data_IF_444742703212
#
_entry.id   IF_444742703212
#
_cell.length_a   1.000
_cell.length_b   1.000
_cell.length_c   1.000
_cell.angle_alpha   90.00
_cell.angle_beta   90.00
_cell.angle_gamma   90.00
#
_symmetry.space_group_name_H-M   'P 1'
#
loop_
_entity.id
_entity.type
_entity.pdbx_description
1 polymer ?
#
# COMPACT_ATOMS: atom_id res chain seq x y z
N UNK A 1 27.79 -59.00 -4.11
CA UNK A 1 27.56 -57.97 -4.16
C UNK A 1 27.98 -57.22 -5.39
N UNK A 2 28.75 -57.67 -6.17
CA UNK A 2 28.91 -56.27 -7.55
C UNK A 2 27.76 -56.52 -8.30
N UNK A 3 26.46 -57.49 -8.63
CA UNK A 3 25.58 -56.99 -9.29
C UNK A 3 24.56 -56.28 -8.27
N UNK A 4 24.63 -56.09 -6.91
CA UNK A 4 23.76 -55.20 -6.32
C UNK A 4 24.15 -54.04 -6.49
N UNK A 5 25.24 -53.57 -6.74
CA UNK A 5 25.88 -52.34 -6.76
C UNK A 5 25.86 -51.94 -8.34
N UNK A 6 25.71 -52.64 -9.21
CA UNK A 6 25.21 -52.14 -10.69
C UNK A 6 23.94 -51.60 -10.91
N UNK A 7 22.90 -52.34 -10.45
CA UNK A 7 21.78 -51.93 -10.43
C UNK A 7 21.25 -51.05 -9.93
N UNK A 8 21.79 -50.62 -8.72
CA UNK A 8 21.78 -49.66 -7.76
C UNK A 8 22.55 -48.08 -8.93
N UNK A 9 23.42 -48.13 -9.17
CA UNK A 9 23.83 -47.24 -10.34
C UNK A 9 22.79 -47.41 -11.28
N UNK A 10 22.34 -48.21 -12.38
CA UNK A 10 21.70 -47.69 -13.09
C UNK A 10 20.97 -47.54 -12.59
N UNK A 11 19.79 -47.47 -11.91
CA UNK A 11 18.63 -46.88 -11.58
C UNK A 11 18.81 -45.48 -11.08
N UNK A 12 20.11 -44.73 -10.64
CA UNK A 12 20.62 -43.28 -9.82
C UNK A 12 20.44 -43.04 -11.54
N UNK A 13 21.45 -43.64 -12.13
CA UNK A 13 21.42 -42.94 -13.80
C UNK A 13 20.50 -42.46 -14.48
N UNK A 14 19.74 -43.44 -14.35
CA UNK A 14 18.08 -43.45 -15.46
C UNK A 14 16.78 -42.17 -14.40
N UNK A 15 17.33 -42.23 -12.95
CA UNK A 15 16.03 -41.52 -12.24
C UNK A 15 16.82 -40.04 -12.59
N UNK A 16 18.46 -39.73 -12.62
CA UNK A 16 18.98 -38.44 -12.99
C UNK A 16 18.51 -38.10 -14.46
N UNK A 17 18.44 -39.39 -15.61
CA UNK A 17 18.71 -38.81 -16.74
C UNK A 17 16.75 -38.48 -16.98
N UNK A 18 16.03 -39.23 -16.31
CA UNK A 18 14.43 -38.68 -16.06
C UNK A 18 14.26 -37.20 -16.14
N UNK A 19 15.24 -37.37 -14.50
CA UNK A 19 15.23 -35.12 -13.73
C UNK A 19 15.65 -34.74 -15.21
N UNK A 20 16.81 -34.80 -15.16
CA UNK A 20 17.28 -34.06 -16.63
C UNK A 20 16.13 -33.73 -18.00
N UNK A 21 15.66 -34.48 -18.50
CA UNK A 21 14.54 -34.63 -19.51
C UNK A 21 13.19 -33.79 -18.51
N UNK A 22 12.77 -34.07 -17.83
CA UNK A 22 11.81 -33.16 -17.09
C UNK A 22 12.26 -31.66 -17.33
N UNK A 23 13.52 -31.26 -16.36
CA UNK A 23 13.93 -29.52 -16.51
C UNK A 23 14.02 -29.14 -17.84
N UNK A 24 14.38 -30.13 -18.88
CA UNK A 24 14.62 -29.83 -20.59
C UNK A 24 13.32 -29.55 -20.91
N UNK A 25 12.55 -30.60 -20.70
CA UNK A 25 11.15 -30.24 -21.34
C UNK A 25 10.19 -28.95 -20.97
N UNK A 26 10.39 -29.06 -19.53
CA UNK A 26 9.77 -27.75 -18.57
C UNK A 26 10.45 -26.25 -19.40
N UNK A 27 11.76 -26.65 -19.48
CA UNK A 27 12.69 -25.66 -20.30
C UNK A 27 12.21 -24.85 -21.64
N UNK A 28 12.00 -25.86 -22.25
CA UNK A 28 11.75 -26.14 -23.61
C UNK A 28 9.95 -25.50 -23.52
N UNK A 29 9.39 -25.59 -22.85
CA UNK A 29 7.57 -25.66 -22.57
C UNK A 29 7.56 -24.46 -22.45
N UNK A 30 8.13 -23.37 -21.09
CA UNK A 30 8.52 -22.25 -20.90
C UNK A 30 9.28 -20.97 -21.80
N UNK A 31 10.19 -21.80 -22.91
CA UNK A 31 10.74 -20.87 -23.82
C UNK A 31 9.66 -20.48 -24.67
N UNK A 32 9.01 -21.70 -25.17
CA UNK A 32 7.91 -21.49 -26.47
C UNK A 32 6.76 -21.16 -25.71
N UNK A 33 6.33 -21.07 -24.10
CA UNK A 33 4.78 -20.45 -24.13
C UNK A 33 5.15 -18.88 -24.62
N UNK A 34 3.68 -18.56 -25.58
CA UNK A 34 3.63 -17.13 -25.76
C UNK A 34 3.55 -16.35 -24.40
N UNK A 35 3.60 -15.24 -24.11
CA UNK A 35 3.33 -14.44 -22.96
C UNK A 35 1.98 -13.87 -23.27
N UNK A 36 1.20 -13.77 -22.40
CA UNK A 36 -0.62 -13.21 -22.99
C UNK A 36 0.22 -11.63 -23.11
N UNK A 37 -0.49 -10.68 -24.49
CA UNK A 37 -0.71 -9.82 -24.78
C UNK A 37 -0.82 -9.10 -23.61
N UNK A 38 -0.43 -7.94 -23.38
CA UNK A 38 -0.05 -6.96 -21.89
C UNK A 38 -0.94 -5.72 -23.01
N UNK A 39 -2.51 -5.35 -22.21
CA UNK A 39 -3.05 -4.33 -23.10
C UNK A 39 -2.54 -3.20 -22.65
N UNK A 40 -2.66 -2.04 -23.39
CA UNK A 40 -2.48 -0.50 -22.84
C UNK A 40 -3.15 -0.02 -21.17
N UNK A 41 -2.23 0.17 -20.85
CA UNK A 41 -3.18 0.69 -19.18
C UNK A 41 -4.43 1.74 -19.99
N UNK A 42 -4.92 2.04 -18.68
CA UNK A 42 -6.43 2.85 -18.08
C UNK A 42 -5.77 4.24 -18.17
N UNK A 43 -5.91 4.95 -18.14
CA UNK A 43 -5.36 5.93 -17.94
C UNK A 43 -6.47 6.68 -17.39
N UNK A 44 -6.76 7.07 -16.05
CA UNK A 44 -7.85 7.33 -15.07
C UNK A 44 -8.43 8.79 -16.11
N UNK A 45 -9.85 9.00 -16.52
CA UNK A 45 -10.36 10.11 -16.86
C UNK A 45 -10.38 10.95 -15.28
N UNK A 46 -10.02 12.30 -15.64
CA UNK A 46 -10.24 13.53 -14.39
C UNK A 46 -11.31 13.65 -14.66
N UNK A 47 -12.23 13.83 -13.98
CA UNK A 47 -13.43 14.48 -13.42
C UNK A 47 -13.20 15.68 -14.15
N UNK A 48 -14.22 16.44 -15.11
CA UNK A 48 -14.53 17.52 -15.47
C UNK A 48 -14.28 18.57 -14.51
N UNK A 49 -14.26 19.76 -13.92
CA UNK A 49 -14.88 20.28 -12.83
C UNK A 49 -16.12 20.67 -12.93
N UNK A 50 -16.49 20.21 -12.10
CA UNK A 50 -18.44 20.54 -11.91
C UNK A 50 -18.78 21.97 -11.24
N UNK A 51 -18.89 22.07 -12.44
CA UNK A 51 -19.52 24.10 -12.04
C UNK A 51 -19.89 25.13 -10.80
N UNK A 52 -19.72 23.67 -9.88
CA UNK A 52 -20.22 24.11 -8.61
C UNK A 52 -19.25 24.33 -7.45
N UNK A 53 -18.41 23.05 -7.39
CA UNK A 53 -17.83 22.47 -5.88
C UNK A 53 -16.26 23.15 -6.14
N UNK A 54 -15.98 23.51 -7.18
CA UNK A 54 -14.44 23.72 -7.79
C UNK A 54 -14.08 25.24 -7.13
N UNK A 55 -15.18 25.95 -6.80
CA UNK A 55 -14.98 27.76 -7.18
C UNK A 55 -14.76 27.72 -5.42
N UNK A 56 -15.06 27.65 -4.61
CA UNK A 56 -14.50 27.65 -3.07
C UNK A 56 -13.68 26.40 -2.48
N UNK A 57 -12.80 27.08 -2.08
CA UNK A 57 -11.63 26.06 -1.54
C UNK A 57 -12.18 24.70 -0.11
N UNK A 58 -11.80 23.91 -0.66
CA UNK A 58 -12.45 22.76 1.13
C UNK A 58 -11.25 22.13 1.14
N UNK A 59 -10.99 21.88 2.55
CA UNK A 59 -10.23 20.94 3.25
C UNK A 59 -10.56 20.27 4.87
N UNK A 60 -11.16 19.15 4.75
CA UNK A 60 -10.74 18.80 5.78
C UNK A 60 -10.54 17.69 6.50
N UNK A 61 -10.27 17.26 7.46
CA UNK A 61 -9.53 16.26 8.30
C UNK A 61 -10.53 15.02 9.46
N UNK A 62 -10.26 14.30 9.44
CA UNK A 62 -11.18 13.47 9.62
C UNK A 62 -9.88 11.79 10.42
N UNK A 63 -10.74 11.17 11.51
CA UNK A 63 -10.36 9.33 11.83
C UNK A 63 -11.01 9.09 11.44
N UNK A 64 -10.42 8.39 10.00
CA UNK A 64 -11.22 6.74 9.51
C UNK A 64 -11.45 6.19 10.46
N UNK A 65 -10.52 5.62 11.55
CA UNK A 65 -10.81 4.60 12.30
C UNK A 65 -11.08 4.78 13.66
N UNK A 66 -11.97 4.31 14.69
CA UNK A 66 -12.98 4.55 15.56
C UNK A 66 -12.29 3.68 16.95
N UNK A 67 -11.74 2.96 17.38
CA UNK A 67 -11.23 1.78 17.84
C UNK A 67 -9.68 3.20 18.81
N UNK A 68 -9.61 3.14 20.67
CA UNK A 68 -8.55 4.11 20.35
C UNK A 68 -7.96 2.84 20.98
N UNK A 69 -8.01 1.50 21.63
CA UNK A 69 -7.09 0.35 21.90
C UNK A 69 -6.28 -0.44 20.88
N UNK A 70 -6.48 -0.09 19.45
CA UNK A 70 -5.43 -0.97 18.44
C UNK A 70 -4.63 -0.22 17.96
N UNK A 71 -3.54 -0.93 17.71
CA UNK A 71 -2.37 -0.64 17.01
C UNK A 71 -2.84 -0.60 15.38
N UNK A 72 -2.45 0.34 14.76
CA UNK A 72 -3.21 0.73 13.22
C UNK A 72 -2.43 1.33 12.48
N UNK A 73 -2.18 0.59 11.30
CA UNK A 73 -1.13 0.57 10.33
C UNK A 73 -1.82 0.37 8.62
N UNK A 74 -0.88 1.03 7.44
CA UNK A 74 -1.22 0.30 6.03
C UNK A 74 -2.00 0.62 5.71
N UNK A 75 -2.90 1.93 5.91
CA UNK A 75 -4.05 1.84 5.28
C UNK A 75 -4.27 1.53 3.67
N UNK A 76 -5.51 1.96 3.32
CA UNK A 76 -6.02 2.58 1.87
C UNK A 76 -7.03 2.40 1.75
N UNK A 77 -7.49 3.47 0.79
CA UNK A 77 -9.01 4.00 0.45
C UNK A 77 -9.33 3.64 -0.57
N UNK A 78 -10.56 3.35 -0.93
CA UNK A 78 -11.00 3.47 -2.60
C UNK A 78 -12.29 3.93 -2.68
N UNK A 79 -13.22 4.83 -3.41
CA UNK A 79 -14.32 5.41 -3.75
C UNK A 79 -15.08 4.04 -4.20
N UNK A 80 -16.20 4.36 -3.38
CA UNK A 80 -17.46 3.52 -3.27
C UNK A 80 -18.92 3.94 -4.96
N UNK A 81 -19.32 2.76 -5.37
CA UNK A 81 -20.14 2.78 -6.75
C UNK A 81 -21.15 3.48 -6.55
N UNK A 82 -21.55 3.72 -5.70
CA UNK A 82 -22.81 4.40 -5.21
C UNK A 82 -22.44 5.88 -4.50
N UNK A 83 -20.80 6.18 -4.36
CA UNK A 83 -20.49 7.55 -3.72
C UNK A 83 -19.96 7.11 -2.23
N UNK A 84 -19.05 8.36 -1.75
CA UNK A 84 -18.59 7.81 -0.42
C UNK A 84 -17.15 7.27 -1.05
N UNK A 85 -16.51 6.29 0.10
CA UNK A 85 -15.32 5.92 0.08
C UNK A 85 -15.42 4.69 1.29
N UNK A 86 -14.44 3.81 0.93
CA UNK A 86 -14.28 3.08 1.70
C UNK A 86 -12.56 2.44 1.98
N UNK A 87 -12.65 2.89 3.52
CA UNK A 87 -10.72 2.44 4.12
C UNK A 87 -10.95 1.44 5.11
N UNK A 88 -9.33 0.97 4.68
CA UNK A 88 -9.27 -0.32 4.82
C UNK A 88 -8.11 -0.22 5.77
N UNK A 89 -8.11 -1.50 7.05
CA UNK A 89 -6.43 -0.84 7.39
C UNK A 89 -5.92 -1.77 8.24
N UNK A 90 -4.54 -2.39 8.72
CA UNK A 90 -4.68 -3.73 9.85
C UNK A 90 -4.49 -3.11 11.23
N UNK A 91 -5.08 -4.12 12.08
CA UNK A 91 -5.18 -3.43 13.67
C UNK A 91 -5.35 -4.88 14.66
N UNK A 92 -4.90 -4.47 15.60
CA UNK A 92 -4.19 -5.77 16.46
C UNK A 92 -3.67 -4.75 17.50
N UNK A 93 -3.17 -5.62 18.83
CA UNK A 93 -2.15 -5.50 19.62
C UNK A 93 -0.69 -4.68 19.17
N UNK A 94 -0.40 -5.09 18.01
CA UNK A 94 1.21 -4.40 17.52
C UNK A 94 1.12 -5.22 16.15
N UNK A 95 1.81 -4.33 15.56
CA UNK A 95 2.40 -5.01 14.12
C UNK A 95 2.91 -6.51 13.82
N UNK A 96 1.97 -7.14 13.37
CA UNK A 96 1.85 -8.51 12.90
C UNK A 96 2.55 -9.90 14.31
N UNK A 97 1.09 -9.51 15.19
CA UNK A 97 0.85 -9.94 16.21
C UNK A 97 -0.43 -10.88 15.60
N UNK A 98 -1.03 -11.92 16.46
CA UNK A 98 -1.76 -12.74 16.07
C UNK A 98 -2.99 -12.66 15.73
N UNK A 99 -3.36 -11.40 16.46
CA UNK A 99 -4.67 -10.93 17.06
C UNK A 99 -5.05 -9.60 15.56
N UNK A 100 -3.70 -9.58 15.38
CA UNK A 100 -4.14 -8.39 13.76
C UNK A 100 -5.32 -9.09 12.54
N UNK A 101 -6.35 -8.25 12.47
CA UNK A 101 -7.12 -8.26 11.46
C UNK A 101 -7.29 -7.15 10.39
N UNK A 102 -7.70 -7.21 9.52
CA UNK A 102 -8.14 -6.11 8.43
C UNK A 102 -9.50 -5.48 8.85
N UNK A 103 -9.52 -4.55 9.17
CA UNK A 103 -10.73 -3.26 9.67
C UNK A 103 -11.10 -2.75 8.95
N UNK A 104 -12.25 -2.16 8.27
CA UNK A 104 -12.75 -1.28 7.40
C UNK A 104 -13.88 -0.31 8.18
N UNK A 105 -13.80 1.01 7.69
CA UNK A 105 -14.71 1.85 7.40
C UNK A 105 -15.73 2.18 6.48
N UNK A 106 -16.62 2.77 6.37
CA UNK A 106 -17.27 3.13 5.44
C UNK A 106 -17.47 5.29 5.59
N UNK A 107 -16.85 5.82 4.29
CA UNK A 107 -17.28 7.24 4.52
C UNK A 107 -18.97 7.87 3.54
N UNK A 108 -19.77 8.49 4.68
CA UNK A 108 -20.94 9.01 3.94
C UNK A 108 -20.38 10.35 3.12
N UNK A 109 -20.49 10.62 2.00
CA UNK A 109 -20.65 11.75 1.73
C UNK A 109 -21.64 12.69 2.34
N UNK A 110 -22.44 12.43 2.31
CA UNK A 110 -23.88 13.27 2.52
C UNK A 110 -23.37 13.58 4.33
N UNK A 111 -23.54 13.04 5.01
CA UNK A 111 -23.30 13.56 6.76
C UNK A 111 -21.81 13.79 6.93
N UNK A 112 -21.08 13.58 5.88
CA UNK A 112 -19.30 13.84 5.60
C UNK A 112 -18.79 13.09 7.20
N UNK A 113 -18.99 11.59 7.56
CA UNK A 113 -18.60 11.03 8.51
C UNK A 113 -18.04 9.83 7.97
N UNK A 114 -17.50 9.47 9.00
CA UNK A 114 -17.34 7.66 8.59
C UNK A 114 -18.09 6.64 9.82
N UNK A 115 -18.34 5.76 9.49
CA UNK A 115 -18.85 4.42 10.36
C UNK A 115 -18.00 4.14 11.16
N UNK A 116 -18.69 3.90 12.27
CA UNK A 116 -17.74 2.93 13.09
C UNK A 116 -17.40 1.95 12.75
N UNK A 117 -15.95 1.32 12.93
CA UNK A 117 -15.04 0.36 12.12
C UNK A 117 -15.58 -0.98 12.28
N UNK A 118 -15.36 -1.96 11.46
CA UNK A 118 -15.74 -3.60 11.47
C UNK A 118 -14.64 -4.13 11.09
N UNK A 119 -14.48 -5.29 11.46
CA UNK A 119 -13.95 -6.67 11.04
C UNK A 119 -13.98 -6.56 9.64
N UNK A 120 -13.49 -6.46 8.49
CA UNK A 120 -13.95 -7.12 7.05
C UNK A 120 -12.99 -8.26 6.95
N UNK A 121 -11.55 -8.99 7.27
CA UNK A 121 -10.97 -9.78 7.41
C UNK A 121 -10.50 -10.23 8.34
N UNK A 122 -10.86 -11.39 9.07
CA UNK A 122 -10.01 -11.86 10.43
C UNK A 122 -9.13 -12.90 10.07
N UNK A 123 -7.86 -13.00 10.66
CA UNK A 123 -7.10 -14.20 10.59
C UNK A 123 -7.34 -15.19 10.24
N UNK A 124 -8.53 -15.34 11.76
CA UNK A 124 -9.15 -17.23 11.84
C UNK A 124 -10.15 -17.57 10.26
N UNK A 125 -10.96 -16.41 10.09
CA UNK A 125 -11.53 -17.06 8.92
C UNK A 125 -10.61 -16.92 7.81
N UNK A 126 -9.38 -16.26 7.48
CA UNK A 126 -8.53 -16.17 6.99
C UNK A 126 -8.13 -18.12 6.29
N UNK A 127 -7.51 -18.54 8.00
CA UNK A 127 -6.61 -19.02 8.06
C UNK A 127 -8.05 -20.77 7.31
N UNK A 128 -9.28 -20.81 8.06
CA UNK A 128 -10.38 -21.50 7.61
C UNK A 128 -10.98 -21.46 6.16
N UNK A 129 -10.18 -20.38 5.35
CA UNK A 129 -11.49 -20.61 4.34
C UNK A 129 -10.07 -20.76 3.20
N UNK A 130 -8.63 -20.14 3.65
CA UNK A 130 -7.74 -21.02 2.56
C UNK A 130 -7.29 -22.23 3.01
N UNK A 131 -7.88 -22.91 4.00
CA UNK A 131 -7.55 -24.36 4.19
C UNK A 131 -6.01 -24.09 5.09
N UNK A 132 -5.14 -23.45 5.03
CA UNK A 132 -3.72 -23.18 5.88
C UNK A 132 -3.93 -22.50 7.14
N UNK A 133 -2.93 -22.96 7.92
CA UNK A 133 -2.30 -21.97 8.81
C UNK A 133 -1.97 -21.07 8.47
N UNK A 134 -2.22 -19.85 9.11
CA UNK A 134 -2.36 -18.03 9.13
C UNK A 134 -1.62 -17.66 10.85
N UNK A 135 0.03 -17.43 10.52
CA UNK A 135 0.09 -16.99 11.66
C UNK A 135 -0.55 -14.95 11.64
N UNK A 136 -0.32 -14.59 11.28
CA UNK A 136 -0.52 -13.40 11.01
C UNK A 136 -1.35 -12.44 9.80
N UNK A 137 -1.82 -11.41 9.17
CA UNK A 137 -2.32 -10.49 8.55
C UNK A 137 -1.63 -9.19 8.20
N UNK A 138 -1.82 -8.44 7.65
CA UNK A 138 -1.06 -7.27 6.93
C UNK A 138 -1.53 -6.69 5.27
N UNK A 139 -1.12 -5.29 5.15
CA UNK A 139 -0.99 -4.68 4.25
C UNK A 139 -2.02 -4.69 3.17
N UNK A 140 -3.54 -4.17 3.67
CA UNK A 140 -4.55 -4.51 2.86
C UNK A 140 -4.33 -3.28 1.97
N UNK A 141 -5.14 -3.68 0.74
CA UNK A 141 -4.92 -2.69 -0.35
C UNK A 141 -6.74 -2.75 -1.33
N UNK A 142 -7.45 -1.82 -1.15
CA UNK A 142 -8.66 -1.61 -1.45
C UNK A 142 -8.68 -0.70 -2.85
N UNK A 143 -9.17 -1.09 -3.92
CA UNK A 143 -9.19 -0.17 -4.91
C UNK A 143 -10.80 -0.84 -5.97
N UNK A 144 -11.35 0.35 -6.65
CA UNK A 144 -12.49 0.33 -7.71
C UNK A 144 -11.86 0.24 -8.93
N UNK A 145 -12.44 -0.78 -9.45
CA UNK A 145 -12.36 -1.47 -10.91
C UNK A 145 -13.04 -0.78 -11.68
N UNK A 146 -12.88 -0.31 -13.01
CA UNK A 146 -13.70 -0.03 -14.12
C UNK A 146 -15.12 0.03 -14.38
N UNK A 147 -15.02 -1.24 -13.84
CA UNK A 147 -16.04 -2.33 -13.69
C UNK A 147 -17.05 -2.00 -12.97
N UNK A 148 -16.93 -1.72 -12.21
CA UNK A 148 -17.48 -1.12 -10.23
C UNK A 148 -17.11 -2.26 -9.20
N UNK A 149 -16.72 -2.73 -9.94
CA UNK A 149 -15.97 -4.05 -8.95
C UNK A 149 -15.24 -3.61 -8.08
N UNK A 150 -14.80 -3.93 -6.60
CA UNK A 150 -14.42 -3.38 -5.12
C UNK A 150 -12.96 -4.82 -5.41
N UNK A 151 -11.91 -4.36 -5.47
CA UNK A 151 -10.86 -5.70 -4.90
C UNK A 151 -10.32 -5.16 -3.69
N UNK A 152 -10.03 -6.09 -2.74
CA UNK A 152 -9.11 -6.33 -1.51
C UNK A 152 -8.19 -7.02 -2.10
N UNK A 153 -6.83 -6.51 -1.78
CA UNK A 153 -5.31 -7.10 -1.50
C UNK A 153 -5.11 -7.27 -0.55
N UNK A 154 -4.40 -8.54 0.59
CA UNK A 154 -4.08 -8.43 1.36
C UNK A 154 -3.00 -9.40 1.80
N UNK A 155 -1.91 -9.33 2.31
CA UNK A 155 -0.99 -10.36 3.35
C UNK A 155 -1.26 -10.70 4.13
N UNK A 156 -0.96 -12.27 3.61
CA UNK A 156 -1.01 -13.54 4.68
C UNK A 156 0.20 -14.05 5.07
N UNK A 157 0.10 -14.17 6.27
CA UNK A 157 1.95 -14.74 6.55
C UNK A 157 1.47 -16.41 7.50
N UNK A 158 2.03 -17.29 6.79
CA UNK A 158 2.16 -19.38 7.74
C UNK A 158 3.20 -19.32 8.59
N UNK A 159 4.65 -18.79 7.86
CA UNK A 159 5.59 -18.96 7.93
C UNK A 159 6.80 -17.77 8.35
N UNK A 160 7.30 -17.81 9.25
CA UNK A 160 8.41 -16.95 9.45
C UNK A 160 7.54 -15.74 9.95
N UNK A 161 8.85 -14.60 9.04
CA UNK A 161 8.34 -13.10 8.97
C UNK A 161 7.27 -12.67 7.70
N UNK A 162 7.99 -11.03 7.06
CA UNK A 162 7.18 -11.25 5.97
C UNK A 162 7.89 -11.83 4.91
N UNK A 163 9.28 -12.04 5.02
CA UNK A 163 9.64 -13.12 4.44
C UNK A 163 8.50 -14.24 4.00
N UNK A 164 7.84 -15.02 4.44
CA UNK A 164 7.23 -15.61 4.12
C UNK A 164 5.72 -15.58 3.87
N UNK A 165 5.14 -14.51 3.56
CA UNK A 165 4.07 -13.21 2.88
C UNK A 165 3.79 -14.37 1.93
N UNK A 166 2.48 -13.96 1.70
CA UNK A 166 1.40 -14.11 0.61
C UNK A 166 0.79 -13.41 0.18
N UNK A 167 0.14 -12.64 -1.34
CA UNK A 167 -1.50 -12.21 -1.15
C UNK A 167 -2.56 -13.12 -1.31
N UNK A 168 -3.63 -12.56 -0.65
CA UNK A 168 -5.02 -12.69 -1.22
C UNK A 168 -5.82 -12.04 -1.49
N UNK A 169 -6.47 -12.00 -2.62
CA UNK A 169 -7.71 -11.02 -3.43
C UNK A 169 -8.74 -11.83 -2.55
N UNK A 170 -9.94 -10.46 -2.46
CA UNK A 170 -11.17 -10.62 -2.47
C UNK A 170 -11.79 -9.88 -3.35
N UNK A 171 -12.57 -9.82 -3.73
CA UNK A 171 -14.32 -9.17 -5.08
C UNK A 171 -15.47 -8.78 -4.17
N UNK A 172 -15.78 -7.57 -4.50
CA UNK A 172 -17.47 -7.21 -3.96
C UNK A 172 -18.29 -7.06 -5.23
N UNK A 173 -19.00 -7.44 -5.74
CA UNK A 173 -20.04 -6.65 -6.79
C UNK A 173 -20.81 -5.77 -6.58
N UNK A 174 -21.51 -5.80 -5.21
CA UNK A 174 -22.20 -4.75 -4.36
C UNK A 174 -21.63 -3.92 -3.48
N UNK A 175 -20.77 -3.03 -3.94
CA UNK A 175 -20.04 -1.92 -3.44
C UNK A 175 -19.76 -2.06 -2.17
N UNK A 176 -18.93 -3.56 -1.75
CA UNK A 176 -18.32 -3.99 -0.20
C UNK A 176 -19.66 -4.43 0.89
N UNK A 177 -20.43 -4.44 0.35
CA UNK A 177 -21.25 -5.40 1.20
C UNK A 177 -21.60 -6.77 1.30
N UNK A 178 -20.93 -7.49 0.60
CA UNK A 178 -20.45 -8.91 0.51
C UNK A 178 -19.43 -9.08 -0.26
N UNK A 179 -18.27 -9.77 0.06
CA UNK A 179 -17.03 -10.12 -0.40
C UNK A 179 -17.12 -11.72 -1.07
N UNK A 180 -16.37 -12.00 -1.69
CA UNK A 180 -15.85 -13.46 -2.28
C UNK A 180 -14.53 -13.82 -1.06
N UNK A 181 -14.99 -15.06 -1.17
CA UNK A 181 -14.07 -16.21 -0.59
C UNK A 181 -12.36 -15.52 -1.05
N UNK A 182 -11.58 -15.56 0.09
CA UNK A 182 -10.35 -15.18 -0.78
C UNK A 182 -9.74 -16.12 -1.04
N UNK A 183 -9.14 -15.54 -2.15
CA UNK A 183 -8.23 -16.82 -3.15
C UNK A 183 -6.70 -16.12 -2.79
N UNK A 184 -5.91 -17.50 -2.48
CA UNK A 184 -4.46 -16.66 -2.65
C UNK A 184 -3.92 -16.64 -4.13
N UNK A 185 -2.87 -15.87 -4.40
CA UNK A 185 -2.24 -15.44 -5.61
C UNK A 185 -0.99 -16.37 -5.78
N UNK A 186 -1.10 -17.15 -6.67
CA UNK A 186 0.00 -17.90 -6.85
C UNK A 186 1.41 -17.28 -7.76
N UNK A 187 1.90 -16.86 -7.58
CA UNK A 187 3.18 -15.71 -7.88
C UNK A 187 4.44 -16.38 -8.54
N UNK A 188 4.81 -17.95 -7.96
CA UNK A 188 5.86 -18.81 -8.30
C UNK A 188 5.44 -20.12 -8.46
N UNK A 189 5.61 -21.18 -9.17
CA UNK A 189 5.66 -22.53 -9.35
C UNK A 189 6.12 -23.58 -8.31
N UNK A 190 6.78 -23.03 -7.49
CA UNK A 190 7.15 -23.78 -6.79
C UNK A 190 7.45 -22.92 -5.22
N UNK A 191 7.79 -21.63 -5.01
CA UNK A 191 7.49 -21.03 -3.83
C UNK A 191 6.84 -19.91 -3.73
N UNK A 192 5.91 -19.70 -3.27
CA UNK A 192 5.15 -18.68 -3.36
C UNK A 192 5.03 -17.97 -1.89
N UNK A 193 6.10 -17.02 -2.25
CA UNK A 193 7.13 -16.56 -0.52
C UNK A 193 7.18 -15.24 -1.27
N UNK A 194 7.03 -14.39 0.12
CA UNK A 194 7.67 -12.93 -0.07
C UNK A 194 7.30 -12.09 -1.15
N UNK A 195 6.05 -12.60 -1.49
CA UNK A 195 4.95 -11.76 -2.11
C UNK A 195 3.93 -10.42 -1.29
N UNK A 196 4.47 -9.62 -1.24
CA UNK A 196 3.81 -8.45 -0.80
C UNK A 196 3.07 -7.19 -1.49
N UNK A 197 2.23 -6.82 -1.13
CA UNK A 197 1.14 -5.59 -1.77
C UNK A 197 1.49 -4.01 -0.75
N UNK A 198 1.38 -3.00 -1.12
CA UNK A 198 1.46 -1.63 -0.43
C UNK A 198 0.47 -0.73 -0.98
N UNK A 199 0.79 -0.33 -2.61
CA UNK A 199 0.34 0.86 -3.55
C UNK A 199 -1.29 -0.28 -4.23
N UNK A 200 -1.92 0.84 -4.65
CA UNK A 200 -3.23 0.59 -5.25
C UNK A 200 -2.86 0.27 -6.69
N UNK A 201 -3.21 -0.99 -7.08
CA UNK A 201 -3.41 -1.32 -8.69
C UNK A 201 -3.73 -0.19 -9.55
N UNK A 202 -3.09 -0.49 -11.14
CA UNK A 202 -3.80 0.21 -11.87
C UNK A 202 -4.16 -0.60 -12.78
N UNK A 203 -5.00 -0.26 -13.66
CA UNK A 203 -5.97 -1.03 -14.38
C UNK A 203 -5.47 -0.49 -16.12
N UNK A 204 -5.79 -1.69 -16.77
CA UNK A 204 -5.41 -1.88 -18.25
C UNK A 204 -7.11 -2.06 -18.73
N UNK A 205 -6.68 -1.67 -20.56
CA UNK A 205 -8.08 -0.94 -21.34
C UNK A 205 -9.26 -1.92 -21.08
N UNK A 206 -8.16 -3.60 -21.58
CA UNK A 206 -8.88 -4.61 -21.20
C UNK A 206 -9.69 -5.32 -20.17
N UNK A 207 -9.54 -4.40 -18.73
CA UNK A 207 -9.99 -4.86 -17.45
C UNK A 207 -8.64 -5.27 -16.77
N UNK A 208 -7.56 -6.05 -17.11
CA UNK A 208 -6.90 -6.34 -16.82
C UNK A 208 -6.12 -5.45 -15.43
N UNK A 209 -5.38 -6.45 -14.61
CA UNK A 209 -5.26 -5.36 -13.01
C UNK A 209 -3.61 -5.64 -13.68
N UNK A 210 -2.97 -4.25 -13.23
CA UNK A 210 -1.44 -4.86 -12.72
C UNK A 210 -1.13 -4.10 -11.29
N UNK A 211 -1.07 -5.12 -10.99
CA UNK A 211 -0.60 -5.43 -9.18
C UNK A 211 1.36 -4.74 -8.88
N UNK A 212 1.29 -3.46 -8.16
CA UNK A 212 2.63 -3.75 -7.87
C UNK A 212 2.59 -4.15 -6.43
N UNK A 213 3.99 -5.49 -6.76
CA UNK A 213 4.34 -5.89 -5.28
C UNK A 213 5.80 -5.50 -5.14
N UNK A 214 6.11 -6.28 -3.89
CA UNK A 214 7.43 -6.27 -3.61
C UNK A 214 8.07 -7.38 -3.11
N UNK A 215 9.29 -8.17 -3.08
CA UNK A 215 10.09 -9.10 -2.53
C UNK A 215 11.06 -8.36 -1.20
N UNK A 216 11.17 -9.68 -0.04
CA UNK A 216 11.97 -8.80 1.13
C UNK A 216 12.56 -9.91 1.54
N UNK A 217 12.73 -11.28 1.20
CA UNK A 217 13.50 -12.69 1.53
C UNK A 217 14.84 -12.47 0.74
N UNK A 218 14.89 -13.10 -0.47
CA UNK A 218 16.37 -12.74 -1.09
C UNK A 218 16.52 -11.58 -2.00
N UNK A 219 16.53 -10.78 -1.07
CA UNK A 219 16.91 -9.10 -1.24
C UNK A 219 15.61 -8.71 -1.31
N UNK A 220 15.76 -7.39 -1.59
CA UNK A 220 14.58 -6.18 -1.20
C UNK A 220 14.59 -5.63 -3.34
N UNK A 221 13.43 -6.21 -3.62
CA UNK A 221 13.08 -5.88 -5.11
C UNK A 221 11.38 -5.53 -5.33
N UNK A 222 11.16 -4.46 -6.41
CA UNK A 222 9.54 -4.36 -6.45
C UNK A 222 9.59 -5.66 -7.89
N UNK A 223 8.13 -5.65 -8.38
CA UNK A 223 7.78 -6.79 -8.96
C UNK A 223 6.13 -5.73 -9.35
N UNK A 224 5.98 -6.46 -10.83
CA UNK A 224 4.34 -6.42 -11.15
C UNK A 224 3.86 -7.21 -11.91
N UNK A 225 2.80 -7.18 -11.11
CA UNK A 225 1.89 -8.37 -11.41
C UNK A 225 0.98 -8.25 -12.21
N UNK A 226 0.45 -9.02 -13.53
CA UNK A 226 -0.56 -8.85 -14.35
C UNK A 226 -0.85 -9.88 -14.01
N UNK A 227 -2.53 -9.25 -13.90
CA UNK A 227 -3.64 -10.62 -13.51
C UNK A 227 -5.05 -10.27 -14.62
N UNK A 228 -5.61 -11.25 -14.86
CA UNK A 228 -7.11 -11.00 -15.12
C UNK A 228 -7.46 -10.09 -14.88
N UNK A 229 -8.93 -9.83 -15.26
CA UNK A 229 -10.10 -9.08 -15.07
C UNK A 229 -10.90 -9.55 -14.01
N UNK A 230 -10.51 -11.21 -13.66
CA UNK A 230 -10.83 -12.16 -12.46
C UNK A 230 -10.11 -12.42 -11.31
N UNK A 231 -8.68 -11.44 -11.72
CA UNK A 231 -8.03 -11.85 -10.71
C UNK A 231 -6.90 -12.84 -10.64
N UNK A 232 -6.95 -13.73 -11.80
CA UNK A 232 -5.92 -14.80 -12.00
C UNK A 232 -4.54 -14.37 -12.22
N UNK A 233 -3.17 -14.54 -11.72
CA UNK A 233 -2.05 -14.69 -12.54
C UNK A 233 -1.69 -14.42 -13.62
N UNK A 234 -1.54 -13.83 -14.51
CA UNK A 234 -1.14 -14.08 -16.12
C UNK A 234 0.75 -13.93 -16.31
N UNK A 235 1.08 -12.87 -15.73
CA UNK A 235 2.42 -12.79 -15.46
C UNK A 235 3.18 -12.28 -14.69
N UNK A 236 4.16 -12.14 -14.44
CA UNK A 236 4.99 -11.26 -13.29
C UNK A 236 6.37 -10.88 -14.04
N UNK A 237 6.40 -9.65 -13.56
CA UNK A 237 7.56 -9.03 -14.34
C UNK A 237 8.59 -7.89 -13.19
N UNK A 238 10.09 -7.58 -13.33
CA UNK A 238 10.50 -7.07 -12.71
C UNK A 238 10.77 -5.89 -12.68
N UNK A 239 10.54 -4.66 -11.30
CA UNK A 239 10.62 -3.96 -11.50
C UNK A 239 12.00 -3.08 -11.24
N UNK A 240 12.57 -4.05 -10.37
CA UNK A 240 14.07 -3.11 -9.59
C UNK A 240 15.05 -4.38 -9.45
N UNK A 241 15.95 -4.42 -9.61
CA UNK A 241 17.12 -5.12 -9.49
C UNK A 241 17.87 -6.05 -8.31
N UNK A 242 16.99 -5.66 -6.54
CA UNK A 242 16.98 -6.07 -5.67
C UNK A 242 18.14 -4.91 -5.04
N UNK A 243 18.47 -3.70 -5.10
CA UNK A 243 18.80 -3.06 -4.31
C UNK A 243 18.06 -2.08 -3.27
N UNK A 244 17.22 -2.73 -2.79
CA UNK A 244 16.77 -2.39 -1.32
C UNK A 244 15.46 -1.10 -1.89
N UNK A 245 15.28 -1.75 -2.96
CA UNK A 245 13.81 -0.88 -3.50
C UNK A 245 12.51 -1.60 -3.94
N UNK A 246 11.92 -1.37 -2.93
CA UNK A 246 10.53 -1.66 -2.42
C UNK A 246 9.00 -0.83 -2.57
N UNK A 247 7.88 -1.64 -2.43
CA UNK A 247 6.72 -0.70 -2.36
C UNK A 247 6.65 0.11 -3.45
N UNK A 248 6.39 -0.25 -4.67
CA UNK A 248 6.54 0.95 -5.98
C UNK A 248 5.06 0.62 -5.57
N UNK A 249 4.63 2.80 -6.64
CA UNK A 249 3.56 2.98 -6.76
C UNK A 249 3.84 3.39 -8.05
N UNK A 250 2.91 2.81 -8.96
CA UNK A 250 2.94 3.06 -10.56
C UNK A 250 1.83 4.35 -10.98
N UNK A 251 2.00 5.04 -11.71
CA UNK A 251 1.67 5.91 -12.08
C UNK A 251 1.45 5.86 -13.71
N UNK A 252 0.44 5.47 -14.66
CA UNK A 252 0.34 5.55 -15.76
C UNK A 252 0.72 7.25 -16.54
N UNK A 253 1.52 6.65 -17.26
CA UNK A 253 1.60 8.25 -17.95
C UNK A 253 0.75 8.49 -19.75
N UNK A 254 0.92 6.99 -20.08
CA UNK A 254 0.08 7.17 -21.75
C UNK A 254 -0.22 5.55 -21.61
N UNK A 255 -0.55 4.92 -22.58
CA UNK A 255 -1.10 3.49 -22.75
C UNK A 255 0.08 2.75 -22.80
N UNK A 256 0.97 2.75 -23.26
CA UNK A 256 2.17 2.49 -23.03
C UNK A 256 2.90 2.60 -21.93
N UNK A 257 3.16 3.69 -21.02
CA UNK A 257 4.30 3.99 -20.27
C UNK A 257 3.58 4.46 -19.02
N UNK A 258 4.48 4.16 -18.48
CA UNK A 258 4.25 4.47 -16.29
C UNK A 258 5.20 4.21 -15.83
N UNK A 259 5.27 5.46 -14.81
CA UNK A 259 6.33 5.36 -13.69
C UNK A 259 6.17 5.16 -12.71
N UNK A 260 7.14 4.24 -12.31
CA UNK A 260 6.90 3.84 -10.98
C UNK A 260 8.28 4.33 -9.63
N UNK A 261 7.89 4.90 -8.65
CA UNK A 261 7.66 5.20 -7.47
C UNK A 261 8.29 4.29 -6.55
N UNK A 262 9.44 4.36 -6.11
CA UNK A 262 9.44 3.16 -5.00
C UNK A 262 10.46 3.56 -3.85
N UNK A 263 9.88 2.90 -2.57
CA UNK A 263 10.82 3.09 -1.29
C UNK A 263 12.07 2.61 -1.53
N UNK A 264 12.94 3.76 -0.87
CA UNK A 264 14.37 3.15 -0.55
C UNK A 264 14.73 2.43 0.81
N UNK A 265 14.63 1.35 1.01
CA UNK A 265 14.43 0.71 2.11
C UNK A 265 16.37 0.28 2.18
N UNK A 266 17.31 1.14 1.80
CA UNK A 266 18.59 1.13 2.52
C UNK A 266 19.25 0.98 3.63
N UNK A 267 20.30 0.86 4.05
CA UNK A 267 20.68 1.46 5.12
C UNK A 267 20.80 2.77 6.03
N UNK A 268 21.46 3.87 4.87
CA UNK A 268 21.71 5.11 5.42
C UNK A 268 20.67 6.09 4.31
N UNK A 269 21.03 7.26 4.60
CA UNK A 269 19.96 8.44 3.90
C UNK A 269 19.53 8.45 2.26
N UNK A 270 18.45 7.89 2.24
CA UNK A 270 18.20 7.59 0.61
C UNK A 270 17.15 8.20 -0.12
N UNK A 271 17.28 8.05 -0.83
CA UNK A 271 16.33 9.28 -1.64
C UNK A 271 15.53 8.40 -2.61
N UNK A 272 14.34 8.70 -3.10
CA UNK A 272 13.17 8.15 -3.69
C UNK A 272 14.10 7.56 -4.57
N UNK A 273 13.13 6.36 -5.03
CA UNK A 273 13.80 5.42 -6.56
C UNK A 273 12.94 5.68 -7.42
N UNK A 274 13.16 6.25 -8.94
CA UNK A 274 12.05 5.99 -10.34
C UNK A 274 13.13 5.01 -10.73
N UNK A 275 11.66 4.11 -11.52
CA UNK A 275 11.91 3.27 -12.37
C UNK A 275 10.85 3.55 -13.79
N UNK A 276 10.83 3.14 -14.98
CA UNK A 276 10.30 3.81 -16.01
C UNK A 276 9.95 2.66 -16.89
N UNK A 277 8.52 2.51 -17.28
CA UNK A 277 8.22 1.48 -18.18
C UNK A 277 7.71 2.04 -19.61
N UNK A 278 7.89 1.32 -21.00
CA UNK A 278 7.34 1.90 -22.34
C UNK A 278 6.78 0.92 -22.95
N UNK A 279 5.94 -0.10 -22.66
CA UNK A 279 5.54 -1.21 -23.11
C UNK A 279 5.04 -1.93 -22.29
N UNK A 280 4.17 -0.92 -21.27
CA UNK A 280 2.90 -1.58 -20.95
C UNK A 280 3.19 -2.32 -19.12
N UNK A 281 4.41 -1.99 -18.90
CA UNK A 281 4.79 -2.59 -17.69
C UNK A 281 5.34 -3.91 -17.49
N UNK A 282 6.27 -4.47 -19.18
CA UNK A 282 6.71 -5.72 -19.14
C UNK A 282 8.20 -5.68 -18.79
N UNK A 283 8.44 -4.24 -18.96
CA UNK A 283 9.86 -4.36 -19.34
C UNK A 283 9.83 -2.86 -18.26
N UNK A 284 11.11 -3.12 -17.35
CA UNK A 284 11.52 -1.49 -16.64
C UNK A 284 12.97 -1.38 -16.73
N UNK A 285 13.00 0.16 -16.70
CA UNK A 285 14.39 0.80 -16.77
C UNK A 285 15.22 0.55 -15.15
N UNK A 286 16.47 0.28 -15.14
CA UNK A 286 17.40 -0.01 -13.74
C UNK A 286 16.45 1.32 -12.77
N UNK A 287 16.16 0.93 -11.60
CA UNK A 287 16.07 1.89 -10.38
C UNK A 287 17.09 3.10 -10.29
N UNK A 288 16.49 4.56 -10.63
CA UNK A 288 17.48 5.98 -10.22
C UNK A 288 17.19 6.51 -9.29
N UNK A 289 18.21 7.01 -8.54
CA UNK A 289 18.01 8.08 -7.12
C UNK A 289 17.62 9.30 -7.64
N UNK A 290 16.63 10.00 -7.22
CA UNK A 290 15.97 11.12 -7.45
C UNK A 290 15.61 12.20 -6.35
N UNK A 291 15.64 13.13 -6.45
CA UNK A 291 15.23 13.91 -5.30
C UNK A 291 13.80 13.74 -5.17
N UNK A 292 13.11 13.58 -4.27
CA UNK A 292 13.37 14.14 -2.50
C UNK A 292 14.04 13.03 -2.08
N UNK A 293 14.31 13.37 -0.67
CA UNK A 293 14.63 12.40 0.12
C UNK A 293 13.37 11.42 0.61
N UNK A 294 13.83 10.62 0.85
CA UNK A 294 13.14 9.12 1.43
C UNK A 294 13.17 8.21 2.77
N UNK A 295 12.99 8.31 4.21
CA UNK A 295 13.72 8.03 5.14
C UNK A 295 13.56 6.35 5.32
N UNK A 296 13.56 5.59 4.12
CA UNK A 296 13.26 4.21 4.21
C UNK A 296 11.29 4.31 4.63
N UNK A 297 11.05 4.96 4.49
CA UNK A 297 9.08 5.27 4.44
C UNK A 297 8.67 5.00 2.89
N UNK A 298 7.53 4.72 3.13
CA UNK A 298 6.14 4.23 1.98
C UNK A 298 5.71 5.79 1.36
N UNK A 299 5.88 5.59 0.26
CA UNK A 299 5.11 6.91 -0.34
C UNK A 299 3.93 6.25 -1.80
N UNK A 300 3.02 7.67 -1.81
CA UNK A 300 1.78 7.11 -2.80
C UNK A 300 2.07 8.37 -3.83
N UNK A 301 1.32 7.79 -5.01
CA UNK A 301 1.61 8.92 -6.04
C UNK A 301 0.14 8.57 -6.45
N UNK A 302 -0.16 9.41 -7.04
CA UNK A 302 -1.36 9.63 -8.65
C UNK A 302 -1.13 10.58 -9.75
N UNK A 303 -1.70 10.51 -10.82
CA UNK A 303 -1.52 11.91 -11.82
C UNK A 303 -2.82 12.47 -11.32
N UNK A 304 -2.36 13.78 -11.62
CA UNK A 304 -3.10 15.06 -10.58
C UNK A 304 -4.09 15.58 -11.89
N UNK A 305 -3.79 15.79 -13.08
CA UNK A 305 -4.56 16.80 -13.33
C UNK A 305 -4.41 16.73 -15.32
N UNK A 306 -5.63 17.02 -16.25
CA UNK A 306 -5.52 16.88 -17.60
C UNK A 306 -4.15 17.60 -18.44
N UNK A 307 -3.52 18.34 -17.59
CA UNK A 307 -2.50 18.59 -18.13
C UNK A 307 -1.20 17.58 -17.90
N UNK A 308 -0.67 17.34 -19.51
CA UNK A 308 0.59 16.60 -19.57
C UNK A 308 1.63 16.16 -18.23
N UNK A 309 1.34 15.34 -17.68
CA UNK A 309 1.99 14.50 -16.69
C UNK A 309 2.28 15.06 -15.58
N UNK A 310 1.35 15.67 -14.65
CA UNK A 310 1.73 16.13 -13.46
C UNK A 310 1.60 14.43 -12.52
N UNK A 311 2.14 14.88 -11.59
CA UNK A 311 2.02 13.67 -10.76
C UNK A 311 2.21 14.26 -9.04
N UNK A 312 0.95 14.32 -8.25
CA UNK A 312 0.77 14.17 -6.95
C UNK A 312 1.61 13.10 -6.42
N UNK A 313 1.95 13.52 -5.00
CA UNK A 313 2.72 12.21 -4.52
C UNK A 313 3.01 13.18 -2.80
N UNK A 314 2.15 11.91 -2.43
CA UNK A 314 2.60 11.94 -0.70
C UNK A 314 3.21 11.11 0.00
N UNK A 315 4.68 11.81 1.02
CA UNK A 315 5.11 11.04 1.40
C UNK A 315 6.09 11.61 2.90
N UNK A 316 7.15 11.06 3.52
CA UNK A 316 7.82 11.99 3.95
C UNK A 316 9.12 12.14 3.27
N UNK A 317 9.00 13.10 3.19
CA UNK A 317 11.01 14.08 2.48
C UNK A 317 11.90 14.58 3.15
N UNK A 318 11.73 13.66 4.73
CA UNK A 318 13.31 13.60 5.57
C UNK A 318 14.42 13.27 5.12
N UNK A 319 15.79 13.83 5.92
CA UNK A 319 16.30 13.06 5.66
C UNK A 319 16.56 11.63 6.53
N UNK A 320 16.09 11.88 7.62
CA UNK A 320 15.70 10.93 8.61
C UNK A 320 13.99 11.12 9.44
N UNK A 321 13.62 10.25 9.89
CA UNK A 321 12.31 9.94 10.23
C UNK A 321 11.12 9.73 9.60
N UNK A 322 10.01 9.94 10.46
CA UNK A 322 8.83 10.11 9.82
C UNK A 322 7.87 11.16 10.54
N UNK A 323 8.14 12.44 11.05
CA UNK A 323 7.48 13.32 11.87
C UNK A 323 6.79 14.02 10.65
N UNK A 324 7.55 14.73 9.61
CA UNK A 324 6.45 14.78 8.94
C UNK A 324 5.39 14.28 7.24
N UNK A 325 4.38 14.49 6.92
CA UNK A 325 3.92 13.90 6.01
C UNK A 325 3.27 15.29 5.17
N UNK A 326 4.02 15.22 3.65
CA UNK A 326 4.13 16.20 3.07
C UNK A 326 3.60 16.04 1.65
N UNK A 327 2.89 16.65 0.51
CA UNK A 327 1.87 16.55 -0.50
C UNK A 327 3.37 17.28 -1.46
N UNK A 328 3.60 16.31 -2.28
CA UNK A 328 4.52 17.06 -3.60
C UNK A 328 3.96 17.23 -4.88
N UNK A 329 4.32 18.21 -5.85
CA UNK A 329 4.09 17.96 -6.88
C UNK A 329 5.51 17.90 -7.77
N UNK A 330 5.54 17.06 -9.12
CA UNK A 330 6.28 17.00 -9.66
C UNK A 330 5.79 16.45 -10.82
N UNK A 331 6.40 16.36 -12.09
CA UNK A 331 6.40 15.86 -13.75
C UNK A 331 6.92 15.11 -13.98
N UNK A 332 6.09 13.99 -15.15
CA UNK A 332 7.41 12.88 -15.68
C UNK A 332 8.30 12.89 -15.96
N UNK A 333 9.12 14.06 -15.91
CA UNK A 333 10.54 14.14 -15.81
C UNK A 333 11.06 13.98 -14.55
N UNK A 334 10.74 14.48 -13.36
CA UNK A 334 11.44 13.76 -12.16
C UNK A 334 12.28 14.97 -11.78
N UNK A 335 12.21 16.71 -12.26
CA UNK A 335 13.54 17.34 -12.62
C UNK A 335 13.24 18.39 -11.49
N UNK A 336 11.68 18.88 -11.28
CA UNK A 336 11.39 19.51 -10.18
C UNK A 336 10.41 18.76 -9.17
N UNK A 337 10.67 19.51 -8.18
CA UNK A 337 10.00 18.62 -6.83
C UNK A 337 9.47 20.48 -6.35
N UNK A 338 8.03 20.12 -6.22
CA UNK A 338 7.10 21.31 -5.53
C UNK A 338 6.63 20.72 -4.66
N UNK A 339 6.73 21.49 -3.44
CA UNK A 339 6.18 21.57 -1.29
C UNK A 339 4.75 22.00 -2.26
N UNK A 340 3.56 20.96 -1.92
CA UNK A 340 2.61 21.88 -2.19
C UNK A 340 2.11 22.30 -0.58
N UNK A 341 1.88 21.09 0.23
CA UNK A 341 1.33 21.33 1.40
C UNK A 341 2.26 20.35 2.46
N UNK A 342 2.18 20.61 3.90
CA UNK A 342 2.31 19.58 4.69
C UNK A 342 0.94 19.21 5.33
N UNK A 343 0.88 17.69 5.36
CA UNK A 343 -0.36 17.59 5.52
C UNK A 343 -0.77 16.84 7.21
N UNK A 344 0.70 16.91 7.78
CA UNK A 344 1.14 16.31 9.03
C UNK A 344 2.82 16.93 9.70
N UNK A 345 2.77 17.59 10.71
CA UNK A 345 3.76 17.52 11.02
C UNK A 345 4.11 17.58 12.75
N UNK A 346 5.44 16.78 13.14
CA UNK A 346 5.40 17.28 14.45
C UNK A 346 5.31 18.30 15.16
N UNK A 347 5.22 18.63 16.56
CA UNK A 347 5.66 19.94 17.00
C UNK A 347 6.89 20.64 16.84
N UNK A 348 8.29 19.47 17.30
CA UNK A 348 9.11 19.72 16.71
C UNK A 348 9.68 19.53 15.18
N UNK A 349 9.98 20.30 14.74
CA UNK A 349 10.42 20.08 12.96
C UNK A 349 11.86 18.93 12.91
N UNK A 350 12.53 19.55 13.56
CA UNK A 350 13.74 18.37 14.02
C UNK A 350 13.66 16.85 14.15
N UNK A 351 11.77 16.29 14.51
CA UNK A 351 11.45 15.23 15.06
C UNK A 351 12.36 14.92 16.36
N UNK A 352 12.30 15.95 17.28
CA UNK A 352 13.33 15.21 18.20
C UNK A 352 12.27 15.06 18.92
N UNK A 353 12.81 13.74 20.12
CA UNK A 353 11.60 12.86 20.83
C UNK A 353 11.48 13.55 21.92
N UNK A 354 10.24 13.78 22.22
CA UNK A 354 9.25 14.32 23.02
C UNK A 354 9.35 13.75 24.70
N UNK A 355 9.72 14.44 25.87
CA UNK A 355 9.24 13.83 26.75
C UNK A 355 7.43 13.12 27.17
N UNK A 356 7.66 11.95 27.74
CA UNK A 356 6.40 11.22 27.66
C UNK A 356 4.82 12.46 28.14
N UNK A 357 5.09 13.28 29.08
CA UNK A 357 3.69 14.24 29.37
C UNK A 357 4.05 15.20 28.32
N UNK A 358 4.95 15.68 27.55
CA UNK A 358 4.41 16.64 26.86
C UNK A 358 4.19 16.02 25.56
N UNK A 359 4.71 14.95 24.57
CA UNK A 359 4.09 14.10 23.87
C UNK A 359 2.91 13.74 24.04
N UNK A 360 2.08 13.48 25.31
CA UNK A 360 0.61 13.36 25.68
C UNK A 360 -0.04 14.61 25.28
N UNK A 361 0.13 15.89 25.87
CA UNK A 361 -0.17 17.25 25.80
C UNK A 361 -0.35 17.30 24.45
N UNK A 362 0.77 17.39 23.61
CA UNK A 362 0.49 17.57 21.83
C UNK A 362 -0.52 16.46 21.10
N UNK A 363 -0.46 15.54 21.50
CA UNK A 363 -1.04 14.54 20.70
C UNK A 363 -2.68 14.49 21.10
N UNK A 364 -3.27 14.95 22.70
CA UNK A 364 -4.18 15.56 22.65
C UNK A 364 -4.90 16.73 22.12
N UNK A 365 -4.32 17.45 21.80
CA UNK A 365 -4.58 18.86 21.11
C UNK A 365 -4.51 18.38 19.70
N UNK A 366 -3.72 17.64 18.83
CA UNK A 366 -3.90 17.52 17.45
C UNK A 366 -4.73 16.86 16.89
N UNK A 367 -5.13 15.62 18.41
CA UNK A 367 -5.97 14.29 18.36
C UNK A 367 -7.79 15.42 18.55
N UNK A 368 -7.54 16.70 19.14
CA UNK A 368 -8.67 17.47 18.97
C UNK A 368 -8.90 18.01 17.94
N UNK A 369 -7.65 18.17 17.67
CA UNK A 369 -8.24 19.20 16.00
C UNK A 369 -8.85 18.84 14.86
N UNK A 370 -8.38 17.05 15.07
CA UNK A 370 -8.76 16.40 13.61
C UNK A 370 -10.54 15.97 13.94
N UNK A 371 -11.29 16.58 13.25
CA UNK A 371 -12.66 16.05 12.88
C UNK A 371 -13.88 17.04 14.66
N UNK A 372 -13.60 17.86 14.95
CA UNK A 372 -14.73 18.18 16.05
C UNK A 372 -14.91 17.49 17.24
N UNK A 373 -16.25 17.71 17.85
CA UNK A 373 -16.74 17.14 19.41
C UNK A 373 -16.90 15.71 19.02
N UNK A 374 -16.51 14.62 18.28
CA UNK A 374 -16.93 13.25 18.88
C UNK A 374 -15.57 13.05 19.16
N UNK A 375 -14.43 13.73 18.92
CA UNK A 375 -13.10 13.01 18.85
C UNK A 375 -12.90 13.18 20.64
N UNK A 376 -13.38 14.76 20.93
CA UNK A 376 -13.47 15.41 22.25
C UNK A 376 -13.75 14.33 23.40
N UNK A 377 -14.94 13.84 23.01
CA UNK A 377 -16.01 12.74 23.57
C UNK A 377 -14.82 11.65 23.98
N UNK A 378 -14.06 11.45 22.82
CA UNK A 378 -12.84 9.66 22.92
C UNK A 378 -11.92 9.89 23.62
N UNK A 379 -11.47 11.48 23.79
CA UNK A 379 -10.17 11.73 24.12
C UNK A 379 -9.91 11.08 25.84
N UNK A 380 -10.71 11.26 26.44
CA UNK A 380 -10.30 10.66 27.80
C UNK A 380 -9.56 8.82 27.27
N UNK A 381 -10.92 8.11 26.64
CA UNK A 381 -10.29 6.70 26.44
C UNK A 381 -9.01 6.38 25.71
N UNK A 382 -8.68 7.88 24.83
CA UNK A 382 -7.49 7.40 24.33
C UNK A 382 -6.42 7.89 25.36
N UNK A 383 -6.90 9.10 26.00
CA UNK A 383 -5.37 9.83 27.08
C UNK A 383 -5.22 8.51 27.78
N UNK A 384 -6.23 7.32 28.26
CA UNK A 384 -6.09 5.97 29.31
C UNK A 384 -5.48 5.27 28.53
N UNK A 385 -5.39 4.86 27.54
CA UNK A 385 -5.08 3.59 26.49
C UNK A 385 -3.58 4.25 26.50
N UNK A 386 -3.34 5.08 26.17
CA UNK A 386 -1.64 5.73 26.13
C UNK A 386 -1.18 5.42 27.35
N UNK A 387 -1.84 5.51 28.51
CA UNK A 387 -1.44 5.56 30.19
C UNK A 387 -1.28 4.68 30.18
N UNK A 388 -2.23 3.06 29.98
CA UNK A 388 -2.09 1.67 30.08
C UNK A 388 -1.11 1.21 29.71
N UNK A 389 -1.03 1.36 28.54
CA UNK A 389 0.14 0.97 27.31
C UNK A 389 1.40 1.75 28.08
N UNK A 390 2.37 0.94 28.08
CA UNK A 390 3.95 1.43 28.21
C UNK A 390 3.70 1.96 27.12
N UNK A 391 3.56 3.37 26.76
CA UNK A 391 4.29 4.19 26.00
C UNK A 391 5.66 4.06 24.80
N UNK A 392 6.33 3.05 26.09
CA UNK A 392 7.48 2.80 25.89
C UNK A 392 7.49 1.50 24.54
N UNK A 393 6.34 1.21 24.14
CA UNK A 393 6.74 0.10 23.12
C UNK A 393 6.01 0.56 21.71
N UNK A 394 5.22 1.62 21.72
CA UNK A 394 4.84 1.95 20.26
C UNK A 394 5.28 2.93 19.60
N UNK A 395 5.52 4.09 20.50
CA UNK A 395 6.35 6.05 20.01
C UNK A 395 7.05 6.45 21.09
N UNK A 396 7.34 5.68 21.92
CA UNK A 396 8.47 6.46 23.20
C UNK A 396 9.12 5.11 23.26
N UNK A 397 10.12 5.54 23.41
CA UNK A 397 11.91 4.47 23.59
C UNK A 397 12.25 5.03 25.02
N UNK A 398 12.62 3.57 25.88
CA UNK A 398 12.59 3.97 27.47
C UNK A 398 14.04 4.98 27.11
N UNK A 399 14.11 5.97 28.36
CA UNK A 399 15.43 6.77 28.04
C UNK A 399 15.53 8.00 26.58
N UNK A 400 14.90 7.87 25.77
CA UNK A 400 14.84 8.49 24.24
C UNK A 400 14.18 9.46 24.16
N UNK A 401 12.87 9.63 24.93
CA UNK A 401 11.39 9.91 24.53
C UNK A 401 10.70 9.42 23.63
N UNK A 402 9.54 10.80 23.02
CA UNK A 402 7.98 10.15 22.40
C UNK A 402 8.39 10.72 21.13
N UNK A 403 8.20 9.65 19.96
CA UNK A 403 8.36 10.32 18.59
C UNK A 403 6.33 10.42 17.84
N UNK A 404 6.55 10.88 17.20
CA UNK A 404 5.41 11.34 16.61
C UNK A 404 5.70 10.64 14.74
N UNK A 405 4.87 9.79 14.19
CA UNK A 405 5.03 9.14 13.29
C UNK A 405 3.82 9.42 12.20
N UNK A 406 4.06 9.57 11.10
CA UNK A 406 2.68 9.95 9.92
C UNK A 406 3.07 9.01 8.79
N UNK A 407 2.96 8.00 8.56
CA UNK A 407 2.61 6.52 7.88
C UNK A 407 2.46 6.09 6.93
N UNK A 408 2.72 5.36 5.66
CA UNK A 408 2.52 4.65 4.99
C UNK A 408 0.78 5.54 4.21
N UNK A 409 1.02 6.52 3.98
CA UNK A 409 -0.11 7.39 3.14
C UNK A 409 -0.54 6.38 1.63
N UNK A 410 -2.04 6.78 1.57
CA UNK A 410 -2.41 5.66 0.70
C UNK A 410 -3.33 7.23 -0.56
N UNK A 411 -3.18 7.35 -1.60
CA UNK A 411 -3.87 8.77 -2.14
C UNK A 411 -4.55 8.25 -2.91
N UNK A 412 -5.97 8.70 -3.33
CA UNK A 412 -6.92 8.77 -4.41
C UNK A 412 -7.15 10.09 -5.11
N UNK A 413 -7.91 10.13 -6.13
CA UNK A 413 -8.73 11.06 -6.30
C UNK A 413 -10.30 10.36 -7.12
N UNK A 414 -11.71 11.58 -6.22
CA UNK A 414 -12.61 10.89 -6.41
C UNK A 414 -13.43 11.26 -7.99
N UNK A 415 -14.47 10.25 -8.15
CA UNK A 415 -15.37 10.97 -9.11
C UNK A 415 -15.88 12.16 -9.23
N UNK A 416 -16.05 12.91 -7.89
CA UNK A 416 -15.99 14.37 -7.39
C UNK A 416 -14.86 15.35 -7.83
N UNK A 417 -13.89 15.16 -7.94
CA UNK A 417 -12.94 15.78 -8.00
C UNK A 417 -12.28 15.96 -6.43
N UNK A 418 -12.55 15.26 -5.66
CA UNK A 418 -11.93 15.31 -4.37
C UNK A 418 -10.53 14.79 -4.32
N UNK A 419 -9.67 14.94 -3.62
CA UNK A 419 -8.62 14.38 -3.53
C UNK A 419 -8.42 13.75 -2.23
N UNK A 420 -8.65 12.22 -1.93
CA UNK A 420 -8.06 11.59 -0.81
C UNK A 420 -7.24 11.07 -0.05
N UNK A 421 -6.23 11.34 0.95
CA UNK A 421 -5.24 10.90 1.56
C UNK A 421 -5.61 9.91 2.71
N UNK A 422 -5.46 8.92 2.90
CA UNK A 422 -5.47 8.06 4.43
C UNK A 422 -3.70 7.49 4.70
N UNK A 423 -4.04 7.87 6.14
CA UNK A 423 -2.48 7.17 6.36
C UNK A 423 -2.27 6.79 8.18
N UNK A 424 -1.59 6.37 8.65
CA UNK A 424 -1.39 5.93 10.08
C UNK A 424 -0.89 7.30 10.47
N UNK A 425 -1.57 7.66 11.85
CA UNK A 425 -1.29 8.78 12.53
C UNK A 425 -0.96 8.41 14.07
N UNK A 426 0.59 8.25 14.29
CA UNK A 426 0.89 7.95 15.13
C UNK A 426 0.62 6.11 15.71
N UNK A 427 0.50 5.79 14.59
CA UNK A 427 0.05 4.02 14.56
C UNK A 427 -1.40 3.72 15.87
N UNK A 428 -2.10 4.83 16.29
CA UNK A 428 -3.47 4.92 16.95
C UNK A 428 -4.60 4.68 15.95
N UNK A 429 -4.24 5.67 15.13
CA UNK A 429 -6.00 6.32 14.26
C UNK A 429 -5.14 6.42 12.55
N UNK A 430 -6.46 5.79 11.81
CA UNK A 430 -6.41 6.19 10.37
C UNK A 430 -6.91 7.39 10.24
N UNK A 431 -5.78 8.67 10.09
CA UNK A 431 -6.32 9.90 9.32
C UNK A 431 -6.60 9.88 7.97
N UNK A 432 -7.45 10.80 7.69
CA UNK A 432 -8.28 11.00 6.40
C UNK A 432 -8.32 12.16 6.13
N UNK A 433 -7.56 13.09 5.20
CA UNK A 433 -7.13 14.36 4.64
C UNK A 433 -8.35 14.01 3.17
N UNK A 434 -9.21 15.06 3.27
CA UNK A 434 -9.55 15.41 1.96
C UNK A 434 -9.54 17.31 1.41
N UNK A 435 -9.07 17.19 0.25
CA UNK A 435 -9.28 18.32 -0.41
C UNK A 435 -9.42 18.57 -1.58
N UNK A 436 -9.83 19.82 -2.16
CA UNK A 436 -9.66 20.29 -3.71
C UNK A 436 -8.63 20.83 -4.10
N UNK A 437 -9.06 20.94 -5.63
CA UNK A 437 -7.58 21.76 -6.37
C UNK A 437 -7.67 23.46 -5.94
N UNK A 438 -8.52 23.87 -5.74
CA UNK A 438 -8.75 25.40 -5.40
C UNK A 438 -8.25 25.34 -4.07
N UNK A 439 -8.11 24.55 -3.18
CA UNK A 439 -7.40 24.69 -2.20
C UNK A 439 -6.10 24.88 -2.24
N UNK A 440 -5.78 23.13 -2.64
CA UNK A 440 -4.35 22.96 -3.40
C UNK A 440 -3.86 24.34 -3.65
N UNK A 441 -4.13 24.62 -4.81
CA UNK A 441 -3.53 26.28 -5.46
C UNK A 441 -3.04 27.40 -4.21
N UNK A 442 -4.14 27.41 -3.74
CA UNK A 442 -3.81 28.84 -2.75
C UNK A 442 -2.71 28.00 -1.34
N UNK A 443 -2.07 27.04 -1.49
CA UNK A 443 -0.71 26.59 -0.97
C UNK A 443 0.22 27.12 -1.49
N UNK A 444 0.78 27.80 -1.85
CA UNK A 444 1.44 28.45 -3.08
C UNK A 444 2.40 29.29 -2.20
#
# INVERSE_FOLDING_TARGET
MKFIRQSVLRRRSLSLLLLLLIVVVHGCVWLQAERPPVSEFAIPEHPSPSLQSDTEPFFQTRFASSSVDDYVHASSVAPLPEGGLMAVWFAGSREGAPDVDIRAARFDPVSQEWSPEFTLVSREATEILLQRHIRKLGNPVITLAPNNRLWLFYVSVSVGGWGGSAINAMRSDDGGITWSPPKRLVTSPFLNISTLVRNTPVFHRDGSIGLPVYHEFLGKFAEYLHLSPEGEVLDKYRISDGRHSIQPAVVPLSGESALALLRNSGKEHGKVLASFTRDRGQTWSDPVQIEPWNPNSSLAAISAFDAENDILVAMNNLRDGRHQLSLYETDSTLKEWRLRTILDEAPDPDGRPLPPDQYRRNVAEDFISVGGRENGDRLGAFLDYLDRQDLDKRVCKEGKGCEFEYEYPNFIRSADGLFHVVYSWNNSFIKHVAFNETWMEMQQ
#
